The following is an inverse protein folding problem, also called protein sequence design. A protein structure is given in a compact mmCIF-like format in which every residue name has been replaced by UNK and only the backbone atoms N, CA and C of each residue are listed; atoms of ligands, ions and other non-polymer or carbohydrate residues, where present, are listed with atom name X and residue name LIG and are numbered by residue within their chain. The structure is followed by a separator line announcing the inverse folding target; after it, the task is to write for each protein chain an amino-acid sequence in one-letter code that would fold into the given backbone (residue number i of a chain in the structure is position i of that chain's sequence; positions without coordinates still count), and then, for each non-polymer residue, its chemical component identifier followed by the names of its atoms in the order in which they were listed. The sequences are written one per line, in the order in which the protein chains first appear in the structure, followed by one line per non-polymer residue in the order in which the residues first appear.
data_IF_497830110170
#
_entry.id   IF_497830110170
#
_cell.length_a   1.000
_cell.length_b   1.000
_cell.length_c   1.000
_cell.angle_alpha   90.00
_cell.angle_beta   90.00
_cell.angle_gamma   90.00
#
_symmetry.space_group_name_H-M   'P 1'
#
loop_
_entity.id
_entity.type
_entity.pdbx_description
1 polymer ?
#
# COMPACT_ATOMS: atom_id res chain seq x y z
N UNK A 1 -14.70 -6.79 29.27
CA UNK A 1 -16.25 -7.18 29.21
C UNK A 1 -15.88 -7.90 27.92
N UNK A 2 -16.35 -9.06 28.04
CA UNK A 2 -16.70 -10.46 27.38
C UNK A 2 -17.75 -10.48 25.78
N UNK A 3 -17.78 -9.45 24.83
CA UNK A 3 -19.06 -9.10 24.55
C UNK A 3 -19.71 -10.56 24.18
N UNK A 4 -18.70 -11.97 23.42
CA UNK A 4 -18.95 -12.67 22.72
C UNK A 4 -20.19 -13.50 23.88
N UNK A 5 -19.67 -13.62 25.29
CA UNK A 5 -20.97 -13.82 26.33
C UNK A 5 -22.10 -13.49 26.56
N UNK A 6 -21.62 -11.62 26.09
CA UNK A 6 -22.87 -11.37 26.13
C UNK A 6 -23.85 -11.39 25.25
N UNK A 7 -23.28 -11.50 23.96
CA UNK A 7 -23.84 -11.90 22.65
C UNK A 7 -24.82 -13.26 23.10
N UNK A 8 -24.37 -14.29 23.33
CA UNK A 8 -24.60 -15.49 23.73
C UNK A 8 -25.68 -15.64 24.73
N UNK A 9 -26.16 -14.92 25.78
CA UNK A 9 -27.25 -14.56 26.53
C UNK A 9 -28.22 -13.78 25.36
N UNK A 10 -27.49 -12.85 24.78
CA UNK A 10 -29.01 -12.02 23.94
C UNK A 10 -29.66 -13.43 22.96
N UNK A 11 -28.86 -13.98 22.40
CA UNK A 11 -29.13 -15.30 21.58
C UNK A 11 -30.13 -16.54 22.16
N UNK A 12 -29.85 -16.90 23.03
CA UNK A 12 -30.45 -17.47 24.40
C UNK A 12 -31.78 -17.12 24.79
N UNK A 13 -31.78 -15.84 25.11
CA UNK A 13 -33.06 -15.36 25.34
C UNK A 13 -34.45 -15.20 23.92
N UNK A 14 -34.03 -14.55 22.76
CA UNK A 14 -33.93 -15.42 21.68
C UNK A 14 -34.58 -16.63 21.26
N UNK A 15 -33.90 -17.25 21.38
CA UNK A 15 -34.48 -18.50 21.46
C UNK A 15 -35.17 -18.99 22.61
N UNK A 16 -35.22 -18.55 23.74
CA UNK A 16 -35.98 -19.35 24.39
C UNK A 16 -37.30 -18.90 24.76
N UNK A 17 -37.27 -17.45 23.76
CA UNK A 17 -38.86 -16.93 23.84
C UNK A 17 -39.55 -16.96 22.25
N UNK A 18 -38.87 -17.82 21.56
CA UNK A 18 -39.22 -17.69 19.95
C UNK A 18 -39.24 -16.06 19.63
N UNK A 19 -38.58 -15.35 19.89
CA UNK A 19 -38.67 -14.07 18.99
C UNK A 19 -37.74 -14.13 18.10
N UNK A 20 -38.06 -13.42 16.78
CA UNK A 20 -37.48 -12.82 15.97
C UNK A 20 -37.25 -11.58 15.10
N UNK A 21 -36.13 -10.88 16.48
CA UNK A 21 -36.11 -9.74 16.32
C UNK A 21 -35.24 -9.12 14.47
N UNK A 22 -35.64 -8.03 14.75
CA UNK A 22 -34.70 -7.36 13.24
C UNK A 22 -33.71 -5.95 13.29
N UNK A 23 -32.54 -7.21 12.81
CA UNK A 23 -31.09 -6.45 12.74
C UNK A 23 -30.50 -5.43 11.56
N UNK A 24 -30.22 -4.40 11.72
CA UNK A 24 -29.31 -3.70 10.87
C UNK A 24 -28.08 -4.10 11.25
N UNK A 25 -27.53 -5.15 10.23
CA UNK A 25 -25.99 -5.04 10.22
C UNK A 25 -24.90 -4.23 9.40
N UNK A 26 -24.76 -3.47 10.01
CA UNK A 26 -23.29 -2.44 9.27
C UNK A 26 -22.47 -3.46 9.07
N UNK A 27 -22.22 -3.69 7.55
CA UNK A 27 -21.48 -4.12 6.78
C UNK A 27 -19.82 -3.71 6.10
N UNK A 28 -18.92 -4.31 6.02
CA UNK A 28 -17.54 -2.93 5.94
C UNK A 28 -17.12 -4.04 4.43
N UNK A 29 -17.45 -4.67 4.12
CA UNK A 29 -16.86 -5.86 2.85
C UNK A 29 -17.57 -7.05 2.83
N UNK A 30 -17.81 -7.99 1.72
CA UNK A 30 -18.89 -9.38 1.65
C UNK A 30 -18.03 -10.55 2.27
N UNK A 31 -16.15 -10.69 2.53
CA UNK A 31 -15.32 -11.23 3.49
C UNK A 31 -16.04 -11.48 4.76
N UNK A 32 -16.07 -9.87 5.28
CA UNK A 32 -16.17 -9.74 6.72
C UNK A 32 -17.56 -10.33 7.01
N UNK A 33 -18.42 -10.25 6.35
CA UNK A 33 -19.97 -10.60 6.27
C UNK A 33 -19.84 -12.21 6.03
N UNK A 34 -19.43 -12.89 5.80
CA UNK A 34 -19.61 -14.30 5.42
C UNK A 34 -20.15 -15.21 6.79
N UNK A 35 -19.47 -15.13 7.21
CA UNK A 35 -19.35 -15.53 8.67
C UNK A 35 -20.53 -14.99 9.72
N UNK A 36 -20.48 -13.97 9.84
CA UNK A 36 -21.66 -13.17 10.78
C UNK A 36 -23.04 -13.20 9.85
N UNK A 37 -23.17 -13.10 8.55
CA UNK A 37 -24.63 -13.63 8.10
C UNK A 37 -24.97 -15.21 8.51
N UNK A 38 -24.00 -16.05 8.02
CA UNK A 38 -24.06 -17.52 8.31
C UNK A 38 -24.15 -17.66 9.68
N UNK A 39 -23.91 -16.86 10.69
CA UNK A 39 -24.32 -17.49 12.12
C UNK A 39 -25.36 -16.48 12.62
N UNK A 40 -25.38 -15.31 12.37
CA UNK A 40 -26.61 -14.69 13.16
C UNK A 40 -27.84 -14.60 11.98
N UNK A 41 -27.94 -15.17 11.11
CA UNK A 41 -28.98 -15.43 10.28
C UNK A 41 -29.92 -16.36 10.83
N UNK A 42 -29.64 -17.11 12.00
CA UNK A 42 -30.51 -17.88 12.51
C UNK A 42 -31.39 -17.31 13.59
N UNK A 43 -31.09 -16.39 14.39
CA UNK A 43 -31.51 -15.70 15.08
C UNK A 43 -32.29 -14.63 14.95
N UNK A 44 -32.13 -13.66 13.62
CA UNK A 44 -32.48 -12.39 13.05
C UNK A 44 -33.02 -12.21 11.74
N UNK A 45 -34.24 -11.70 11.62
CA UNK A 45 -33.98 -10.96 10.19
C UNK A 45 -33.20 -9.60 9.71
N UNK A 46 -32.39 -9.44 9.06
CA UNK A 46 -31.50 -9.41 8.87
C UNK A 46 -31.51 -8.33 7.70
N UNK A 47 -31.05 -7.24 7.48
CA UNK A 47 -30.58 -6.15 6.95
C UNK A 47 -29.46 -5.79 6.62
N UNK A 48 -28.62 -5.68 6.13
CA UNK A 48 -27.09 -5.62 5.43
C UNK A 48 -27.23 -4.05 5.37
N UNK A 49 -26.66 -3.22 5.98
CA UNK A 49 -26.50 -1.76 5.86
C UNK A 49 -25.14 -1.67 5.15
N UNK A 50 -24.87 -1.65 4.26
CA UNK A 50 -23.55 -1.68 3.63
C UNK A 50 -22.93 0.13 3.35
N UNK A 51 -22.33 0.54 4.28
CA UNK A 51 -21.88 1.75 4.14
C UNK A 51 -20.44 1.96 4.41
N UNK A 52 -19.54 1.99 3.90
CA UNK A 52 -17.92 2.55 4.17
C UNK A 52 -17.30 3.70 2.57
N UNK A 53 -17.91 5.00 3.53
CA UNK A 53 -17.28 5.54 2.26
C UNK A 53 -16.23 5.99 2.45
N UNK A 54 -15.25 5.30 3.30
CA UNK A 54 -13.64 5.76 3.00
C UNK A 54 -13.12 4.41 2.14
N UNK A 55 -13.33 4.13 1.04
CA UNK A 55 -12.99 3.03 0.36
C UNK A 55 -12.45 3.71 -0.61
N UNK A 56 -11.02 3.90 -1.01
CA UNK A 56 -10.62 4.35 -1.88
C UNK A 56 -9.68 3.13 -2.94
N UNK A 57 -9.48 3.00 -4.12
CA UNK A 57 -10.36 4.02 -4.90
C UNK A 57 -11.91 3.87 -5.13
N UNK A 58 -12.64 4.79 -5.70
CA UNK A 58 -14.07 4.37 -6.60
C UNK A 58 -14.34 2.91 -7.14
N UNK A 59 -13.47 2.56 -7.62
CA UNK A 59 -13.95 0.98 -8.30
C UNK A 59 -13.69 -0.09 -7.43
N UNK A 60 -12.98 0.38 -6.16
CA UNK A 60 -12.98 -0.70 -4.86
C UNK A 60 -14.19 -0.95 -4.06
N UNK A 61 -14.77 0.47 -4.13
CA UNK A 61 -15.98 0.66 -3.11
C UNK A 61 -17.10 -0.33 -4.08
N UNK A 62 -17.25 0.00 -5.37
CA UNK A 62 -18.63 -0.89 -6.38
C UNK A 62 -17.70 -2.38 -6.16
N UNK A 63 -17.19 -2.80 -6.62
CA UNK A 63 -16.67 -3.77 -6.26
C UNK A 63 -16.74 -4.84 -5.38
N UNK A 64 -16.62 -4.22 -3.73
CA UNK A 64 -16.90 -4.37 -2.84
C UNK A 64 -18.50 -4.78 -2.26
N UNK A 65 -18.67 -3.29 -2.95
CA UNK A 65 -20.53 -3.40 -2.98
C UNK A 65 -21.54 -5.16 -4.16
N UNK A 66 -20.18 -5.32 -4.93
CA UNK A 66 -21.04 -6.35 -5.47
C UNK A 66 -20.56 -7.95 -4.80
N UNK A 67 -19.49 -7.74 -4.44
CA UNK A 67 -18.93 -8.84 -3.43
C UNK A 67 -19.98 -9.03 -2.10
N UNK A 68 -20.81 -8.00 -1.92
CA UNK A 68 -21.26 -8.15 -0.25
C UNK A 68 -22.82 -8.84 -0.93
N UNK A 69 -22.86 -8.26 -2.39
CA UNK A 69 -24.54 -9.08 -2.75
C UNK A 69 -24.35 -10.69 -2.92
N UNK A 70 -23.15 -10.45 -3.90
CA UNK A 70 -22.72 -12.03 -3.77
C UNK A 70 -23.19 -12.70 -2.76
N UNK A 71 -22.29 -12.48 -1.42
CA UNK A 71 -22.46 -13.29 -0.23
C UNK A 71 -23.83 -13.58 0.07
N UNK A 72 -24.73 -12.23 0.15
CA UNK A 72 -26.27 -12.71 0.66
C UNK A 72 -26.69 -13.50 -0.13
N UNK A 73 -26.10 -13.64 -1.24
CA UNK A 73 -27.33 -14.63 -2.68
C UNK A 73 -26.72 -15.91 -2.29
N UNK A 74 -25.24 -16.38 -1.43
CA UNK A 74 -24.61 -17.71 -1.15
C UNK A 74 -25.00 -17.89 -0.02
N UNK A 75 -25.75 -17.17 1.18
CA UNK A 75 -25.47 -17.40 2.57
C UNK A 75 -27.29 -18.25 2.20
N UNK A 76 -26.67 -19.39 2.81
CA UNK A 76 -27.73 -20.20 3.52
C UNK A 76 -28.57 -19.52 4.87
N UNK A 77 -29.52 -18.54 5.01
CA UNK A 77 -30.62 -18.14 6.24
C UNK A 77 -31.96 -18.55 6.21
N UNK A 78 -32.06 -18.46 7.56
CA UNK A 78 -33.51 -19.21 8.22
C UNK A 78 -34.23 -17.90 7.29
N UNK A 79 -34.57 -16.69 7.42
CA UNK A 79 -34.98 -15.88 6.44
C UNK A 79 -34.24 -15.16 5.38
N UNK A 80 -34.84 -14.34 4.76
CA UNK A 80 -34.94 -13.63 3.69
C UNK A 80 -33.57 -12.61 4.31
N UNK A 81 -32.26 -12.43 3.11
CA UNK A 81 -31.41 -11.30 3.94
C UNK A 81 -31.57 -9.89 2.86
N UNK A 82 -31.92 -8.71 3.52
CA UNK A 82 -32.51 -7.88 2.27
C UNK A 82 -30.94 -6.95 2.41
N UNK A 83 -30.80 -6.01 1.67
CA UNK A 83 -29.53 -5.28 1.48
C UNK A 83 -29.71 -3.59 1.60
N UNK A 84 -29.19 -2.65 1.95
CA UNK A 84 -29.47 -1.30 1.63
C UNK A 84 -27.98 -0.44 1.78
N UNK A 85 -27.92 0.35 0.73
CA UNK A 85 -26.84 0.62 0.47
C UNK A 85 -26.49 1.64 0.78
N UNK A 86 -25.79 2.59 2.15
CA UNK A 86 -25.79 3.74 2.02
C UNK A 86 -24.53 4.64 1.23
N UNK A 87 -24.98 6.45 1.21
CA UNK A 87 -24.25 7.25 0.13
C UNK A 87 -22.85 6.67 0.27
N UNK A 88 -22.06 6.65 -0.89
CA UNK A 88 -20.68 6.76 -0.87
C UNK A 88 -20.18 8.12 -1.37
N UNK A 89 -19.85 8.99 -0.48
CA UNK A 89 -19.85 10.21 0.48
C UNK A 89 -18.56 9.88 1.12
N UNK A 90 -17.12 10.34 0.24
CA UNK A 90 -15.61 10.34 0.71
C UNK A 90 -15.34 11.76 1.03
N UNK A 91 -16.11 12.80 0.75
CA UNK A 91 -15.92 13.96 1.31
C UNK A 91 -15.83 13.67 3.62
N UNK A 92 -16.92 13.42 3.25
CA UNK A 92 -17.42 13.36 4.66
C UNK A 92 -16.65 12.20 5.20
N UNK A 93 -16.00 11.40 5.03
CA UNK A 93 -14.86 10.52 5.58
C UNK A 93 -13.78 11.17 5.77
N UNK A 94 -13.19 12.16 4.35
CA UNK A 94 -12.14 13.45 4.79
C UNK A 94 -12.35 14.42 5.75
N UNK A 95 -13.95 15.34 5.96
CA UNK A 95 -14.16 15.40 7.35
C UNK A 95 -13.78 15.26 8.08
N UNK A 96 -14.52 13.76 8.62
CA UNK A 96 -13.97 12.96 9.67
C UNK A 96 -12.95 13.12 10.31
N UNK A 97 -12.16 12.63 9.44
CA UNK A 97 -10.67 12.69 9.76
C UNK A 97 -9.56 13.55 9.91
N UNK A 98 -10.21 14.87 9.23
CA UNK A 98 -9.12 15.92 9.56
C UNK A 98 -8.09 16.21 10.24
N UNK A 99 -6.77 16.07 10.02
CA UNK A 99 -5.99 16.64 11.21
C UNK A 99 -5.06 15.31 11.66
N UNK A 100 -5.60 14.00 11.43
CA UNK A 100 -5.59 13.08 11.80
C UNK A 100 -5.01 11.62 10.20
N UNK A 101 -4.37 11.78 9.26
CA UNK A 101 -3.60 11.56 7.85
C UNK A 101 -3.04 10.67 8.64
N UNK A 102 -2.09 11.72 9.24
CA UNK A 102 -0.91 10.81 9.43
C UNK A 102 -0.49 9.35 10.85
N UNK A 103 -1.56 9.65 11.54
CA UNK A 103 -1.89 8.61 12.66
C UNK A 103 -2.43 7.25 12.08
N UNK A 104 -1.36 6.23 12.61
CA UNK A 104 -1.07 4.97 12.02
C UNK A 104 -2.50 4.27 12.47
N UNK A 105 -3.16 3.10 10.91
CA UNK A 105 -3.85 2.17 10.89
C UNK A 105 -3.86 1.48 12.52
N UNK A 106 -5.39 1.88 13.13
CA UNK A 106 -5.60 0.92 14.46
C UNK A 106 -5.47 1.97 15.68
N UNK A 107 -4.80 2.99 15.54
CA UNK A 107 -5.19 4.55 16.26
C UNK A 107 -6.58 4.77 15.81
N UNK A 108 -6.26 6.46 16.03
CA UNK A 108 -7.45 7.57 16.43
C UNK A 108 -8.54 7.58 15.47
N UNK A 109 -7.66 7.69 14.24
CA UNK A 109 -8.01 8.13 12.49
C UNK A 109 -9.16 7.02 12.43
N UNK A 110 -8.97 5.97 12.78
CA UNK A 110 -9.68 4.69 12.33
C UNK A 110 -10.65 4.65 13.80
N UNK A 111 -10.92 4.94 14.96
CA UNK A 111 -11.75 5.10 15.55
C UNK A 111 -12.63 6.21 15.36
N UNK A 112 -12.51 7.16 14.73
CA UNK A 112 -13.16 8.22 13.91
C UNK A 112 -14.07 7.78 12.78
N UNK A 113 -13.59 7.19 11.43
CA UNK A 113 -14.03 6.30 10.99
C UNK A 113 -15.14 4.78 11.37
N UNK A 114 -14.92 4.07 12.34
CA UNK A 114 -15.86 3.71 13.24
C UNK A 114 -16.59 4.04 13.81
N UNK A 115 -16.77 5.11 14.29
CA UNK A 115 -18.16 6.10 15.18
C UNK A 115 -18.52 6.64 14.31
N UNK A 116 -18.07 7.39 12.50
CA UNK A 116 -18.60 7.67 11.81
C UNK A 116 -19.91 6.55 10.86
N UNK A 117 -19.61 5.29 10.81
CA UNK A 117 -19.99 4.40 10.00
C UNK A 117 -21.02 3.94 11.25
N UNK A 118 -20.82 3.26 12.11
CA UNK A 118 -21.84 2.81 13.34
C UNK A 118 -22.71 4.19 13.64
N UNK A 119 -22.35 5.57 13.86
CA UNK A 119 -23.68 6.72 13.61
C UNK A 119 -24.66 6.16 12.45
N UNK A 120 -23.91 6.36 11.44
CA UNK A 120 -25.08 5.81 10.56
C UNK A 120 -25.81 4.83 10.49
N UNK A 121 -25.20 3.34 10.90
CA UNK A 121 -25.74 1.89 11.12
C UNK A 121 -27.04 2.75 12.31
N UNK A 122 -27.26 3.02 13.48
CA UNK A 122 -27.11 3.41 14.31
C UNK A 122 -28.63 4.69 14.10
N UNK A 123 -28.18 5.76 13.63
CA UNK A 123 -29.50 6.45 12.77
C UNK A 123 -30.11 5.56 11.92
N UNK A 124 -30.01 5.20 10.66
CA UNK A 124 -30.73 4.28 10.39
C UNK A 124 -31.76 3.73 10.56
N UNK A 125 -31.10 2.57 11.51
CA UNK A 125 -32.15 1.70 12.30
C UNK A 125 -32.87 2.05 13.12
N UNK A 126 -32.76 3.36 13.81
CA UNK A 126 -33.46 4.30 14.80
C UNK A 126 -34.62 4.53 13.72
N UNK A 127 -34.69 4.98 12.29
CA UNK A 127 -35.03 5.57 11.50
C UNK A 127 -35.86 4.45 10.76
N UNK A 128 -35.98 3.81 10.60
CA UNK A 128 -36.28 2.16 10.35
C UNK A 128 -37.04 1.59 11.20
N UNK A 129 -37.01 1.80 12.43
CA UNK A 129 -37.28 1.07 13.21
C UNK A 129 -36.66 0.00 14.05
N UNK A 130 -35.60 -0.77 13.70
CA UNK A 130 -34.65 -1.83 14.07
C UNK A 130 -34.49 -2.12 15.25
N UNK A 131 -34.53 -3.23 16.19
CA UNK A 131 -34.83 -4.03 17.32
C UNK A 131 -33.31 -3.41 17.65
N UNK A 132 -31.90 -3.97 17.03
CA UNK A 132 -31.20 -3.95 16.78
C UNK A 132 -29.76 -3.91 16.02
N UNK A 133 -28.93 -2.98 16.33
CA UNK A 133 -28.00 -2.75 15.20
C UNK A 133 -26.59 -3.33 15.58
N UNK A 134 -25.62 -3.66 14.72
CA UNK A 134 -24.27 -4.29 14.87
C UNK A 134 -23.82 -4.09 13.94
N UNK A 135 -21.97 -4.55 13.88
CA UNK A 135 -21.16 -4.53 13.22
C UNK A 135 -20.36 -5.77 12.35
N UNK A 136 -20.11 -5.71 11.62
CA UNK A 136 -19.34 -7.39 11.05
C UNK A 136 -17.32 -6.45 11.18
N UNK A 137 -17.78 -5.42 11.62
CA UNK A 137 -16.14 -5.22 11.58
C UNK A 137 -15.66 -5.83 13.04
N UNK A 138 -16.33 -6.70 13.83
CA UNK A 138 -15.44 -7.28 14.99
C UNK A 138 -15.18 -8.54 14.52
N UNK A 139 -15.33 -9.06 13.49
CA UNK A 139 -14.24 -10.47 12.95
C UNK A 139 -12.91 -9.82 12.28
N UNK A 140 -12.91 -8.86 12.12
CA UNK A 140 -11.57 -8.40 11.78
C UNK A 140 -10.25 -8.81 12.69
N UNK A 141 -9.30 -9.30 12.67
CA UNK A 141 -8.47 -9.82 13.82
C UNK A 141 -6.98 -8.24 13.43
N UNK A 142 -7.11 -7.60 12.69
CA UNK A 142 -6.75 -6.15 13.12
C UNK A 142 -7.17 -4.96 13.60
N UNK A 143 -8.47 -5.28 14.18
CA UNK A 143 -9.75 -4.32 14.38
C UNK A 143 -9.94 -4.72 15.93
N UNK A 144 -9.62 -3.59 16.89
CA UNK A 144 -9.98 -3.52 17.95
C UNK A 144 -11.60 -3.82 18.71
N UNK A 145 -12.40 -5.01 19.10
CA UNK A 145 -13.33 -5.39 19.34
C UNK A 145 -14.18 -4.77 20.89
N UNK A 146 -12.92 -4.18 21.78
CA UNK A 146 -13.75 -3.35 22.78
C UNK A 146 -13.78 -2.01 22.70
N UNK A 147 -12.95 -1.46 21.23
CA UNK A 147 -13.00 0.06 21.13
C UNK A 147 -14.74 0.06 20.15
N UNK A 148 -14.65 -1.20 19.29
CA UNK A 148 -16.03 -1.05 18.62
C UNK A 148 -16.99 -1.50 19.51
N UNK A 149 -17.11 -2.17 20.31
CA UNK A 149 -18.38 -1.99 21.20
C UNK A 149 -18.64 -1.02 22.03
N UNK A 150 -17.68 -0.27 22.14
CA UNK A 150 -18.25 0.72 23.35
C UNK A 150 -18.39 2.15 22.42
N UNK A 151 -17.97 2.35 21.33
CA UNK A 151 -18.39 3.06 20.13
C UNK A 151 -20.01 2.25 19.44
N UNK A 152 -20.04 1.67 19.37
CA UNK A 152 -21.47 0.71 18.86
C UNK A 152 -22.28 1.11 20.26
N UNK A 153 -22.09 1.14 21.40
CA UNK A 153 -22.97 1.23 22.96
C UNK A 153 -23.04 3.00 22.75
N UNK A 154 -22.31 3.93 22.80
CA UNK A 154 -22.22 5.14 22.84
C UNK A 154 -23.39 5.72 21.73
N UNK A 155 -23.21 5.29 20.57
CA UNK A 155 -23.87 5.55 19.58
C UNK A 155 -25.08 5.33 19.50
N UNK A 156 -25.16 3.87 19.93
CA UNK A 156 -27.21 3.26 19.90
C UNK A 156 -27.92 4.10 21.43
N UNK A 157 -26.77 4.21 22.66
CA UNK A 157 -27.69 5.42 23.57
C UNK A 157 -27.49 6.89 22.89
N UNK A 158 -26.91 6.85 22.24
CA UNK A 158 -27.37 8.53 21.29
C UNK A 158 -28.54 8.49 20.56
N UNK A 159 -29.06 7.80 19.64
CA UNK A 159 -29.79 7.64 18.61
C UNK A 159 -31.05 6.89 19.22
N UNK A 160 -31.04 6.05 20.73
CA UNK A 160 -32.04 5.51 21.28
C UNK A 160 -32.25 4.05 20.12
N UNK A 161 -31.28 3.21 20.13
CA UNK A 161 -31.05 1.70 19.35
C UNK A 161 -30.42 0.76 20.07
N UNK A 162 -30.89 -0.48 20.04
CA UNK A 162 -29.75 -0.78 21.23
C UNK A 162 -29.22 -1.46 20.32
N UNK A 163 -27.31 -1.48 20.66
CA UNK A 163 -26.39 -1.99 20.29
C UNK A 163 -26.16 -3.54 20.65
N UNK A 164 -26.43 -4.34 19.39
CA UNK A 164 -25.89 -6.16 19.78
C UNK A 164 -24.22 -6.12 19.73
N UNK A 165 -23.90 -6.46 21.16
CA UNK A 165 -22.36 -6.47 21.63
C UNK A 165 -21.94 -7.65 20.66
N UNK A 166 -20.92 -7.63 20.12
CA UNK A 166 -20.02 -8.87 19.50
C UNK A 166 -18.65 -8.77 19.43
N UNK A 167 -18.19 -10.01 19.38
CA UNK A 167 -16.68 -10.16 18.91
C UNK A 167 -16.57 -11.41 18.07
N UNK A 168 -16.88 -11.56 16.75
CA UNK A 168 -17.11 -12.47 15.83
C UNK A 168 -15.94 -13.31 15.20
N UNK A 169 -14.22 -12.61 16.09
CA UNK A 169 -13.37 -13.27 15.57
C UNK A 169 -13.36 -14.51 16.99
N UNK A 170 -13.99 -14.82 18.13
CA UNK A 170 -13.99 -15.72 18.95
C UNK A 170 -14.69 -17.20 18.09
N UNK A 171 -14.58 -18.09 18.74
CA UNK A 171 -14.96 -19.41 18.65
C UNK A 171 -14.54 -19.84 17.05
N UNK A 172 -13.61 -19.43 16.55
CA UNK A 172 -13.00 -19.44 15.22
C UNK A 172 -13.68 -18.56 14.42
N UNK A 173 -14.42 -17.79 14.36
CA UNK A 173 -15.23 -17.11 13.35
C UNK A 173 -14.70 -16.03 12.60
N UNK A 174 -13.51 -15.61 12.82
CA UNK A 174 -12.08 -15.42 11.80
C UNK A 174 -11.89 -16.11 10.71
N UNK A 175 -11.30 -17.55 11.56
CA UNK A 175 -11.16 -19.02 10.45
C UNK A 175 -12.13 -19.34 9.19
N UNK A 176 -13.88 -19.52 10.17
CA UNK A 176 -14.52 -20.03 9.35
C UNK A 176 -15.06 -18.68 8.01
N UNK A 177 -14.85 -17.58 8.49
CA UNK A 177 -14.80 -16.39 7.37
C UNK A 177 -14.11 -16.61 6.30
N UNK A 178 -12.54 -16.74 6.60
CA UNK A 178 -11.43 -17.58 5.84
C UNK A 178 -11.68 -18.50 4.67
N UNK A 179 -12.39 -19.21 5.73
CA UNK A 179 -13.03 -21.02 4.48
C UNK A 179 -14.24 -20.24 3.92
N UNK A 180 -14.98 -20.08 3.86
CA UNK A 180 -16.54 -19.10 3.00
C UNK A 180 -15.50 -18.35 1.88
N UNK A 181 -14.75 -17.24 2.13
CA UNK A 181 -14.27 -16.79 0.98
C UNK A 181 -13.33 -17.60 0.33
N UNK A 182 -12.99 -18.40 0.86
CA UNK A 182 -12.36 -19.76 -0.33
C UNK A 182 -12.85 -20.49 -1.03
N UNK A 183 -13.99 -20.84 -0.42
CA UNK A 183 -15.53 -21.75 -0.94
C UNK A 183 -15.98 -21.24 -2.15
N UNK A 184 -16.18 -19.78 -1.91
CA UNK A 184 -16.97 -19.04 -2.45
C UNK A 184 -16.49 -18.11 -3.40
N UNK A 185 -14.65 -18.42 -3.64
CA UNK A 185 -14.03 -17.56 -4.90
C UNK A 185 -13.72 -16.19 -4.76
N UNK A 186 -13.84 -15.74 -3.44
CA UNK A 186 -14.08 -14.08 -2.78
C UNK A 186 -12.61 -13.39 -2.83
N UNK A 187 -13.07 -12.36 -3.32
CA UNK A 187 -11.72 -11.60 -2.80
C UNK A 187 -11.83 -11.19 -1.55
N UNK A 188 -10.27 -11.11 -0.98
CA UNK A 188 -10.22 -10.86 0.59
C UNK A 188 -9.03 -9.87 0.46
N UNK A 189 -9.13 -8.42 1.25
CA UNK A 189 -8.02 -8.05 0.98
C UNK A 189 -7.37 -7.90 1.83
N UNK A 190 -5.79 -7.37 1.34
CA UNK A 190 -4.53 -6.85 2.42
C UNK A 190 -4.40 -5.49 3.23
N UNK A 191 -5.33 -4.98 3.34
CA UNK A 191 -5.83 -3.68 3.36
C UNK A 191 -7.29 -3.28 4.09
N UNK A 192 -7.17 -2.08 4.69
CA UNK A 192 -8.69 -1.66 5.22
C UNK A 192 -9.97 -1.36 3.85
N UNK A 193 -9.08 -0.66 3.01
CA UNK A 193 -10.25 -0.12 2.04
C UNK A 193 -9.96 1.32 2.04
N UNK A 194 -9.12 2.14 3.04
CA UNK A 194 -9.06 3.53 2.69
C UNK A 194 -7.53 3.87 2.11
N UNK A 195 -7.31 4.97 1.63
CA UNK A 195 -5.92 5.36 1.42
C UNK A 195 -5.03 5.18 1.66
N UNK A 196 -5.39 6.00 3.20
CA UNK A 196 -4.01 5.60 4.14
C UNK A 196 -3.93 4.32 4.22
N UNK A 197 -4.40 3.02 4.87
CA UNK A 197 -4.34 2.05 5.10
C UNK A 197 -3.82 1.24 3.84
N UNK A 198 -4.03 1.76 2.60
CA UNK A 198 -3.45 1.28 1.06
C UNK A 198 -1.65 1.79 1.22
N UNK A 199 -1.87 2.81 1.11
CA UNK A 199 -0.27 3.74 1.10
C UNK A 199 0.58 3.14 2.56
N UNK A 200 0.19 3.14 3.71
CA UNK A 200 0.46 2.03 4.65
C UNK A 200 1.19 0.74 4.36
N UNK A 201 0.42 0.08 3.54
CA UNK A 201 0.39 -1.17 2.91
C UNK A 201 1.44 -1.21 1.82
N UNK A 202 1.46 -0.65 1.12
CA UNK A 202 2.59 -0.41 -0.29
C UNK A 202 3.85 0.02 0.90
N UNK A 203 3.99 1.03 1.23
CA UNK A 203 5.25 0.71 2.11
C UNK A 203 5.86 0.19 2.76
N UNK A 204 4.84 -0.86 3.02
CA UNK A 204 5.22 -2.16 4.28
C UNK A 204 5.98 -3.16 3.04
N UNK A 205 5.35 -3.54 1.88
CA UNK A 205 5.09 -4.09 0.83
C UNK A 205 6.94 -3.83 0.15
N UNK A 206 7.16 -1.97 -0.21
CA UNK A 206 8.64 -2.04 -0.55
C UNK A 206 9.61 -1.79 0.72
N UNK A 207 9.11 -1.61 1.66
CA UNK A 207 10.11 -2.26 2.77
C UNK A 207 10.44 -3.15 2.78
N UNK A 208 9.54 -4.24 3.13
CA UNK A 208 9.83 -6.01 2.55
C UNK A 208 10.80 -6.68 1.19
N UNK A 209 10.46 -5.82 0.13
CA UNK A 209 10.78 -6.10 -1.28
C UNK A 209 12.47 -5.32 -1.21
N UNK A 210 12.81 -4.41 -0.94
CA UNK A 210 14.35 -3.62 -0.21
C UNK A 210 15.05 -4.52 0.83
N UNK A 211 14.09 -5.41 1.94
CA UNK A 211 15.03 -6.26 2.59
C UNK A 211 15.16 -7.48 2.06
N UNK A 212 14.45 -7.97 0.96
CA UNK A 212 14.62 -9.05 0.63
C UNK A 212 15.71 -8.74 -0.94
N UNK A 213 15.92 -7.88 -1.91
CA UNK A 213 16.80 -7.47 -2.34
C UNK A 213 18.36 -7.33 -1.94
N UNK A 214 18.52 -6.49 -0.44
CA UNK A 214 19.36 -6.87 -0.31
C UNK A 214 19.79 -7.99 0.58
N UNK A 215 19.26 -9.03 0.65
CA UNK A 215 19.80 -10.27 0.98
C UNK A 215 20.59 -11.30 -0.28
N UNK A 216 19.30 -10.65 -1.33
CA UNK A 216 19.72 -11.48 -2.77
C UNK A 216 20.99 -10.77 -3.43
N UNK A 217 21.45 -9.45 -3.11
CA UNK A 217 22.38 -8.78 -3.75
C UNK A 217 23.51 -9.37 -3.05
N UNK A 218 23.43 -9.53 -1.64
CA UNK A 218 24.64 -9.99 -1.10
C UNK A 218 24.87 -11.28 -1.00
N UNK A 219 23.96 -12.31 -1.62
CA UNK A 219 24.30 -13.61 -2.23
C UNK A 219 24.64 -13.37 -3.55
N UNK A 220 24.45 -12.72 -4.17
CA UNK A 220 24.85 -12.66 -5.57
C UNK A 220 26.46 -13.12 -5.92
N UNK A 221 26.89 -13.74 -6.98
CA UNK A 221 28.07 -14.25 -7.37
C UNK A 221 28.79 -12.51 -7.89
N UNK A 222 30.66 -12.34 -7.05
CA UNK A 222 31.26 -11.56 -7.79
C UNK A 222 31.34 -11.31 -9.02
N UNK A 223 32.00 -12.31 -9.47
CA UNK A 223 32.13 -12.49 -10.66
C UNK A 223 30.97 -12.42 -12.20
N UNK A 224 30.14 -12.97 -11.66
CA UNK A 224 28.68 -12.90 -11.97
C UNK A 224 28.16 -11.25 -12.26
N UNK A 225 28.39 -10.45 -11.08
CA UNK A 225 28.12 -9.03 -10.97
C UNK A 225 28.80 -8.13 -12.02
N UNK A 226 30.36 -8.52 -12.30
CA UNK A 226 31.26 -7.61 -12.45
C UNK A 226 31.31 -7.73 -13.85
N UNK A 227 30.48 -9.12 -14.47
CA UNK A 227 30.67 -9.57 -16.08
C UNK A 227 29.58 -9.22 -16.72
N UNK A 228 28.07 -9.02 -15.49
CA UNK A 228 26.90 -8.19 -15.92
C UNK A 228 27.43 -6.72 -16.21
N UNK A 229 27.88 -6.25 -15.69
CA UNK A 229 28.02 -5.01 -15.11
C UNK A 229 28.77 -4.63 -16.60
N UNK A 230 29.59 -5.14 -16.75
CA UNK A 230 30.39 -4.53 -17.76
C UNK A 230 29.73 -4.91 -19.54
N UNK A 231 28.82 -5.80 -19.63
CA UNK A 231 27.98 -6.23 -20.57
C UNK A 231 26.76 -5.05 -20.55
N UNK A 232 26.33 -4.29 -19.81
CA UNK A 232 25.35 -3.80 -19.47
C UNK A 232 26.06 -2.30 -19.86
N UNK A 233 26.94 -2.24 -19.64
CA UNK A 233 27.84 -0.79 -20.12
C UNK A 233 28.06 -0.68 -21.15
N UNK A 234 28.64 -2.08 -22.20
CA UNK A 234 28.81 -2.01 -23.55
C UNK A 234 27.39 -1.80 -24.26
N UNK A 235 26.46 -2.39 -24.10
CA UNK A 235 25.34 -2.43 -24.08
C UNK A 235 24.78 -0.68 -24.76
N UNK A 236 25.03 -0.25 -23.14
CA UNK A 236 24.97 1.29 -22.56
C UNK A 236 25.41 2.26 -23.71
N UNK A 237 27.32 1.74 -24.23
CA UNK A 237 27.93 2.75 -24.64
C UNK A 237 27.57 2.69 -26.31
N UNK A 238 26.78 2.14 -27.17
CA UNK A 238 26.40 1.97 -28.24
C UNK A 238 25.16 2.27 -28.42
N UNK A 239 24.45 2.90 -27.60
CA UNK A 239 22.93 3.11 -27.66
C UNK A 239 23.23 4.85 -28.32
N UNK A 240 22.28 5.43 -28.72
CA UNK A 240 21.99 7.05 -29.37
C UNK A 240 22.34 8.08 -28.45
N UNK A 241 21.31 7.73 -27.04
CA UNK A 241 21.62 8.20 -26.17
C UNK A 241 22.82 8.94 -25.35
N UNK A 242 23.72 7.50 -25.39
CA UNK A 242 24.47 7.70 -24.69
C UNK A 242 26.14 8.49 -26.09
N UNK A 243 25.88 7.95 -27.13
CA UNK A 243 26.36 8.78 -27.92
C UNK A 243 26.60 10.18 -27.96
N UNK A 244 25.00 10.55 -28.38
CA UNK A 244 24.79 12.13 -28.11
C UNK A 244 25.00 12.95 -27.37
N UNK A 245 25.07 11.93 -26.48
CA UNK A 245 24.94 12.87 -24.83
C UNK A 245 26.32 13.35 -24.46
N UNK A 246 26.41 14.68 -24.63
CA UNK A 246 27.65 15.71 -24.12
C UNK A 246 27.83 15.22 -22.45
N UNK A 247 26.48 15.43 -21.92
CA UNK A 247 26.86 15.07 -19.89
C UNK A 247 26.03 14.47 -19.77
N UNK A 248 26.56 13.84 -18.97
CA UNK A 248 26.06 12.11 -18.61
C UNK A 248 25.60 12.22 -16.32
N UNK A 249 24.77 12.56 -16.29
CA UNK A 249 24.76 12.27 -14.74
C UNK A 249 24.13 10.85 -14.26
N UNK A 250 25.36 10.36 -13.55
CA UNK A 250 25.19 8.96 -12.73
C UNK A 250 25.62 8.72 -11.85
N UNK A 251 25.54 7.81 -10.47
CA UNK A 251 25.57 7.24 -9.72
C UNK A 251 26.98 7.19 -9.34
N UNK A 252 27.75 7.21 -8.53
CA UNK A 252 28.87 6.04 -7.61
C UNK A 252 28.04 4.75 -6.97
N UNK A 253 28.27 3.78 -7.67
CA UNK A 253 27.62 2.49 -7.34
C UNK A 253 27.93 1.74 -5.93
N UNK A 254 27.28 1.65 -4.87
CA UNK A 254 27.81 0.97 -3.55
C UNK A 254 27.48 -0.61 -3.77
N UNK A 255 28.47 -1.48 -3.75
CA UNK A 255 27.63 -3.12 -3.27
C UNK A 255 26.44 -3.24 -2.77
N UNK A 256 25.58 -4.17 -2.94
CA UNK A 256 25.24 -4.92 -4.31
C UNK A 256 25.26 -4.02 -5.82
N UNK A 257 25.06 -2.51 -5.19
CA UNK A 257 24.35 -1.64 -6.67
C UNK A 257 25.55 -1.57 -7.73
N UNK A 258 25.24 -1.72 -9.34
CA UNK A 258 25.97 -1.66 -10.61
C UNK A 258 27.03 -1.03 -10.32
N UNK A 259 28.14 -1.32 -10.15
CA UNK A 259 29.05 -0.02 -9.97
C UNK A 259 29.77 0.59 -11.58
N UNK A 260 29.44 1.94 -11.24
CA UNK A 260 29.39 2.52 -12.42
C UNK A 260 30.88 3.94 -12.20
N UNK A 261 31.91 3.12 -11.51
CA UNK A 261 33.13 3.60 -11.28
C UNK A 261 34.21 3.56 -12.62
N UNK A 262 34.31 2.30 -12.96
CA UNK A 262 34.38 2.04 -14.39
C UNK A 262 34.29 2.90 -15.25
N UNK A 263 33.11 3.23 -15.95
CA UNK A 263 31.98 3.64 -16.59
C UNK A 263 32.21 4.87 -16.44
N UNK A 264 32.44 5.53 -15.10
CA UNK A 264 32.31 7.38 -15.49
C UNK A 264 33.71 7.15 -15.87
N UNK A 265 35.23 6.48 -15.71
CA UNK A 265 36.17 6.84 -16.34
C UNK A 265 35.86 6.73 -17.94
N UNK A 266 35.57 5.90 -18.53
CA UNK A 266 35.36 5.78 -19.90
C UNK A 266 34.63 6.36 -20.10
N UNK A 267 33.66 7.19 -20.01
CA UNK A 267 32.37 8.37 -20.37
C UNK A 267 33.04 9.87 -20.24
N UNK A 268 34.18 9.48 -19.21
CA UNK A 268 35.33 11.21 -19.40
C UNK A 268 36.20 11.01 -20.53
N UNK A 269 36.96 9.95 -20.88
CA UNK A 269 37.98 9.65 -21.80
C UNK A 269 37.31 9.62 -23.47
N UNK A 270 36.12 9.27 -23.59
CA UNK A 270 35.10 9.46 -24.59
C UNK A 270 35.06 11.31 -24.33
N UNK A 271 35.36 11.63 -23.68
CA UNK A 271 35.14 13.43 -24.18
C UNK A 271 34.08 13.89 -23.10
N UNK A 272 33.24 13.01 -22.53
CA UNK A 272 31.58 13.46 -21.84
C UNK A 272 31.59 14.19 -20.50
N UNK A 273 31.20 14.96 -20.33
CA UNK A 273 30.97 16.03 -18.91
C UNK A 273 29.84 15.19 -17.86
N UNK A 274 30.90 14.44 -17.14
CA UNK A 274 30.29 13.38 -15.98
C UNK A 274 29.75 14.13 -15.00
N UNK A 275 28.45 14.01 -14.14
CA UNK A 275 28.38 14.58 -12.74
C UNK A 275 27.45 13.56 -12.23
N UNK A 276 27.57 13.97 -10.94
CA UNK A 276 27.13 12.60 -9.92
C UNK A 276 26.32 12.75 -8.78
N UNK A 277 25.22 12.30 -8.14
CA UNK A 277 24.74 12.64 -7.03
C UNK A 277 25.29 13.59 -6.12
N UNK A 278 25.34 14.80 -5.11
CA UNK A 278 25.10 15.01 -3.68
C UNK A 278 23.85 15.62 -3.01
N UNK A 279 23.54 14.64 -1.82
CA UNK A 279 22.63 15.30 -1.19
C UNK A 279 22.50 15.79 0.26
N UNK A 280 22.59 16.95 -0.25
CA UNK A 280 23.00 18.09 0.69
C UNK A 280 21.58 17.91 2.06
N UNK A 281 20.35 17.75 1.51
CA UNK A 281 19.46 17.00 3.25
C UNK A 281 18.62 15.98 2.47
N UNK A 282 17.48 15.43 3.32
CA UNK A 282 17.07 14.14 3.05
C UNK A 282 16.13 14.12 1.77
N UNK A 283 16.07 15.50 1.17
CA UNK A 283 14.94 15.73 0.39
C UNK A 283 15.38 16.19 -0.96
N UNK A 284 16.67 16.97 -0.90
CA UNK A 284 17.31 17.62 -2.04
C UNK A 284 18.41 17.16 -2.62
N UNK A 285 18.81 16.56 -3.84
CA UNK A 285 19.39 15.98 -4.85
C UNK A 285 19.85 17.02 -5.31
N UNK A 286 21.33 17.42 -6.01
CA UNK A 286 21.58 17.91 -6.79
C UNK A 286 22.88 17.35 -7.44
N UNK A 287 23.14 17.64 -8.85
CA UNK A 287 24.51 17.36 -9.83
C UNK A 287 25.30 18.46 -9.09
N UNK A 288 26.33 17.58 -9.57
CA UNK A 288 27.63 18.08 -9.42
C UNK A 288 29.02 17.26 -10.56
N UNK A 289 29.29 17.96 -11.01
CA UNK A 289 30.42 17.49 -12.32
C UNK A 289 31.53 17.34 -11.61
N UNK A 290 32.17 16.18 -11.77
CA UNK A 290 33.69 15.70 -11.77
C UNK A 290 34.36 15.29 -12.92
N UNK A 291 35.75 15.79 -12.94
CA UNK A 291 36.59 15.62 -13.46
C UNK A 291 37.44 14.49 -13.36
N UNK A 292 37.66 13.67 -12.02
CA UNK A 292 38.61 12.76 -12.18
C UNK A 292 37.72 11.50 -11.19
N UNK A 293 37.97 10.47 -10.79
CA UNK A 293 37.19 9.73 -9.61
C UNK A 293 38.06 10.67 -8.19
N UNK A 294 38.97 10.98 -7.76
CA UNK A 294 39.82 11.49 -6.75
C UNK A 294 38.87 13.01 -6.65
N UNK A 295 37.90 13.04 -6.71
CA UNK A 295 37.30 14.37 -6.33
C UNK A 295 35.81 13.85 -5.70
N UNK A 296 35.90 12.44 -5.82
CA UNK A 296 34.36 11.51 -4.73
C UNK A 296 35.13 11.60 -3.33
N UNK A 297 34.33 11.78 -2.33
CA UNK A 297 34.95 11.53 -1.33
C UNK A 297 34.14 10.82 -0.37
N UNK A 298 34.22 9.77 0.43
CA UNK A 298 33.53 8.56 1.44
C UNK A 298 32.96 9.51 2.33
N UNK A 299 31.35 9.91 2.34
CA UNK A 299 30.50 10.47 3.13
C UNK A 299 30.43 9.18 4.64
N UNK A 300 29.91 10.02 5.88
CA UNK A 300 29.41 9.01 7.30
C UNK A 300 28.67 7.66 7.02
N UNK A 301 28.27 7.68 5.58
CA UNK A 301 27.42 6.64 5.52
C UNK A 301 28.43 5.38 4.76
N UNK A 302 29.47 5.73 4.76
CA UNK A 302 30.05 4.56 3.63
C UNK A 302 29.53 5.33 1.99
N UNK A 303 29.17 6.28 1.65
CA UNK A 303 28.57 6.41 -0.13
C UNK A 303 29.76 7.48 -0.58
N UNK A 304 30.20 7.07 -1.84
CA UNK A 304 30.99 7.83 -2.66
C UNK A 304 30.18 9.16 -2.93
N UNK A 305 30.49 10.75 -2.56
CA UNK A 305 29.72 11.66 -3.18
C UNK A 305 30.90 12.72 -3.16
N UNK A 306 30.50 13.68 -4.31
CA UNK A 306 31.36 14.40 -5.05
C UNK A 306 31.81 15.91 -4.04
N UNK A 307 33.31 15.85 -3.88
CA UNK A 307 33.75 17.40 -2.75
C UNK A 307 33.09 18.58 -3.04
N UNK A 308 31.91 18.89 -2.87
CA UNK A 308 31.37 20.00 -2.89
C UNK A 308 32.00 21.10 -2.76
N UNK A 309 33.69 21.30 -1.90
CA UNK A 309 34.77 22.25 -1.68
C UNK A 309 35.28 22.81 -3.38
N UNK A 310 35.38 21.59 -4.14
CA UNK A 310 36.38 21.67 -5.33
C UNK A 310 35.00 21.48 -6.49
N UNK A 311 34.13 20.61 -6.46
CA UNK A 311 33.30 20.37 -7.38
C UNK A 311 32.09 21.53 -7.89
N UNK A 312 31.89 21.29 -9.06
CA UNK A 312 31.02 22.55 -9.15
C UNK A 312 29.82 22.24 -9.66
N UNK A 313 28.48 22.61 -8.88
CA UNK A 313 27.12 22.51 -9.20
C UNK A 313 26.80 22.46 -10.75
N UNK A 314 25.85 22.28 -11.15
CA UNK A 314 25.73 21.56 -12.63
C UNK A 314 23.82 21.97 -12.51
N UNK A 315 23.42 22.86 -13.49
CA UNK A 315 22.13 22.77 -14.03
C UNK A 315 21.09 21.78 -14.49
N UNK A 316 20.38 21.13 -13.70
CA UNK A 316 19.50 19.94 -14.02
C UNK A 316 19.03 19.76 -15.32
N UNK A 317 19.12 21.37 -16.55
CA UNK A 317 18.83 21.62 -17.57
C UNK A 317 20.07 21.11 -18.12
N UNK A 318 21.37 21.64 -18.22
CA UNK A 318 22.41 20.88 -18.92
C UNK A 318 22.68 19.44 -19.17
N UNK A 319 21.85 18.80 -18.60
CA UNK A 319 22.12 16.97 -18.65
C UNK A 319 21.79 16.63 -19.34
N UNK A 320 22.15 15.67 -20.37
CA UNK A 320 21.46 14.81 -21.57
C UNK A 320 21.21 13.54 -21.48
N UNK A 321 21.78 13.06 -20.39
CA UNK A 321 21.47 11.34 -20.21
C UNK A 321 21.88 11.50 -18.50
N UNK A 322 20.42 10.91 -17.70
CA UNK A 322 20.63 9.84 -16.59
C UNK A 322 20.72 8.65 -16.26
N UNK A 323 21.43 8.00 -15.87
CA UNK A 323 21.77 6.48 -15.17
C UNK A 323 21.07 6.64 -14.18
N UNK A 324 19.85 6.04 -13.87
CA UNK A 324 18.97 5.33 -12.71
C UNK A 324 19.22 4.43 -11.71
N UNK A 325 19.45 4.24 -11.03
CA UNK A 325 19.67 3.48 -10.39
C UNK A 325 18.88 2.38 -9.27
N UNK A 326 18.38 1.22 -9.04
CA UNK A 326 17.29 0.87 -8.94
C UNK A 326 18.16 -0.49 -7.54
N UNK A 327 16.93 -0.66 -6.64
CA UNK A 327 17.21 -1.91 -5.65
C UNK A 327 16.61 -3.28 -6.89
N UNK A 328 15.50 -2.74 -7.07
CA UNK A 328 14.86 -3.86 -8.21
C UNK A 328 14.05 -3.06 -9.17
N UNK A 329 13.65 -3.72 -10.31
CA UNK A 329 12.79 -3.10 -11.61
C UNK A 329 12.36 -4.55 -12.27
N UNK A 330 11.08 -4.09 -12.65
CA UNK A 330 10.07 -4.97 -13.51
C UNK A 330 10.79 -4.86 -15.10
N UNK A 331 10.09 -5.57 -15.69
CA UNK A 331 10.33 -5.49 -17.47
C UNK A 331 9.15 -4.32 -17.87
N UNK A 332 8.38 -3.54 -17.10
CA UNK A 332 7.48 -2.16 -17.66
C UNK A 332 8.21 -1.09 -16.90
N UNK A 333 9.31 -1.18 -16.38
CA UNK A 333 10.15 -0.18 -15.92
C UNK A 333 9.48 0.69 -14.36
N UNK A 334 8.66 -0.65 -13.89
CA UNK A 334 8.26 -0.16 -12.58
C UNK A 334 9.83 -0.27 -11.82
N UNK A 335 10.74 0.61 -10.84
CA UNK A 335 11.19 0.48 -9.82
C UNK A 335 11.26 0.65 -8.50
N UNK A 336 11.70 0.23 -7.84
CA UNK A 336 11.96 0.59 -6.29
C UNK A 336 13.67 0.68 -5.76
N UNK A 337 13.91 1.86 -5.43
CA UNK A 337 14.91 2.62 -5.20
C UNK A 337 15.31 2.16 -3.32
N UNK A 338 16.36 2.92 -3.33
CA UNK A 338 16.61 2.43 -1.92
C UNK A 338 16.27 3.60 -0.82
N UNK A 339 14.90 4.13 -1.20
CA UNK A 339 13.75 4.40 -0.06
C UNK A 339 14.03 5.74 0.54
N UNK A 340 15.19 6.74 0.28
CA UNK A 340 14.67 7.83 0.19
C UNK A 340 13.81 8.92 -0.56
N UNK A 341 14.10 8.34 -2.42
CA UNK A 341 13.24 9.02 -2.83
C UNK A 341 13.59 10.21 -4.04
N UNK A 342 15.00 10.05 -3.75
CA UNK A 342 15.54 11.44 -4.20
C UNK A 342 15.61 11.23 -6.17
N UNK A 343 15.85 10.24 -7.08
CA UNK A 343 15.79 10.28 -7.80
C UNK A 343 13.98 10.42 -8.31
N UNK A 344 12.85 9.74 -7.70
CA UNK A 344 11.35 10.48 -8.15
C UNK A 344 11.28 11.42 -7.52
N UNK A 345 11.84 12.65 -7.20
CA UNK A 345 11.83 14.11 -6.86
C UNK A 345 12.41 14.51 -8.09
N UNK A 346 13.50 14.12 -8.06
CA UNK A 346 14.46 14.87 -9.61
C UNK A 346 14.62 14.94 -10.80
N UNK A 347 13.91 13.22 -10.81
CA UNK A 347 13.63 12.96 -12.41
C UNK A 347 12.63 13.74 -13.17
N UNK A 348 11.57 14.15 -12.01
CA UNK A 348 10.03 14.83 -12.85
C UNK A 348 10.75 16.06 -13.44
N UNK A 349 11.73 17.23 -12.93
CA UNK A 349 12.27 18.26 -13.55
C UNK A 349 13.63 17.99 -14.55
N UNK A 350 13.78 17.19 -14.93
CA UNK A 350 14.75 16.75 -15.47
C UNK A 350 13.96 16.48 -17.29
N UNK A 351 14.91 16.81 -18.51
CA UNK A 351 14.21 16.75 -19.88
C UNK A 351 15.58 15.52 -20.28
N UNK A 352 16.40 15.13 -19.07
CA UNK A 352 17.24 14.30 -19.87
C UNK A 352 16.48 12.72 -19.94
N UNK A 353 17.61 12.22 -21.43
CA UNK A 353 17.02 11.00 -21.22
C UNK A 353 17.42 9.90 -20.10
N UNK A 354 16.63 8.69 -19.74
CA UNK A 354 16.70 8.02 -18.80
C UNK A 354 16.35 6.61 -18.94
N UNK A 355 17.68 6.23 -18.64
CA UNK A 355 18.12 4.89 -18.90
C UNK A 355 18.01 4.06 -17.17
N UNK A 356 17.53 2.84 -16.81
CA UNK A 356 17.54 1.89 -15.95
C UNK A 356 18.51 1.21 -16.35
N UNK A 357 19.60 1.03 -15.07
CA UNK A 357 20.43 -0.50 -15.44
C UNK A 357 19.69 -1.22 -14.16
N UNK A 358 20.10 -2.65 -14.37
CA UNK A 358 19.83 -3.59 -13.69
C UNK A 358 20.53 -4.83 -14.22
N UNK A 359 20.60 -5.51 -13.16
CA UNK A 359 21.18 -6.96 -13.42
C UNK A 359 19.53 -8.38 -13.37
N UNK A 360 19.77 -8.79 -14.57
CA UNK A 360 18.55 -9.78 -14.58
C UNK A 360 18.25 -10.58 -13.39
N UNK A 361 19.18 -10.70 -12.67
CA UNK A 361 18.91 -11.56 -11.35
C UNK A 361 18.45 -10.71 -10.30
N UNK A 362 18.66 -9.49 -10.36
CA UNK A 362 17.35 -8.67 -9.26
C UNK A 362 16.40 -7.79 -10.24
N UNK A 363 15.72 -8.34 -11.17
CA UNK A 363 14.50 -8.23 -11.70
C UNK A 363 13.74 -9.06 -10.88
N UNK A 364 12.39 -8.19 -10.88
CA UNK A 364 10.86 -8.88 -9.53
C UNK A 364 9.99 -8.51 -10.63
N UNK A 365 8.70 -9.00 -10.86
CA UNK A 365 7.66 -9.01 -11.33
C UNK A 365 6.23 -8.22 -10.85
N UNK A 366 6.84 -7.99 -9.53
CA UNK A 366 5.51 -7.49 -8.40
C UNK A 366 6.52 -6.21 -7.77
N UNK A 367 6.29 -4.96 -8.70
CA UNK A 367 6.92 -3.80 -7.36
C UNK A 367 5.58 -2.81 -7.24
N UNK A 368 5.63 -2.44 -5.99
CA UNK A 368 4.60 -1.97 -5.16
C UNK A 368 4.86 -0.31 -5.67
N UNK A 369 3.65 0.31 -6.16
CA UNK A 369 3.91 1.56 -6.84
C UNK A 369 3.02 2.64 -6.18
N UNK A 370 2.95 3.56 -5.95
CA UNK A 370 2.25 4.71 -5.62
C UNK A 370 2.34 5.86 -6.74
N UNK A 371 1.25 6.81 -6.61
CA UNK A 371 1.02 8.11 -7.85
C UNK A 371 2.13 8.75 -8.29
N UNK A 372 3.57 8.64 -7.42
CA UNK A 372 4.39 9.95 -7.21
C UNK A 372 5.77 9.27 -7.95
N UNK A 373 6.19 7.68 -7.71
CA UNK A 373 6.96 6.54 -8.66
C UNK A 373 6.85 6.72 -9.79
N UNK A 374 8.22 7.02 -10.48
CA UNK A 374 8.07 6.93 -11.93
C UNK A 374 8.43 5.03 -12.49
N UNK A 375 8.16 5.56 -13.88
CA UNK A 375 8.41 4.40 -14.29
C UNK A 375 9.49 5.01 -15.42
N UNK A 376 10.76 4.17 -15.78
CA UNK A 376 11.60 4.19 -16.48
C UNK A 376 11.55 2.78 -17.66
N UNK A 377 10.95 3.73 -19.27
CA UNK A 377 10.89 3.15 -20.05
C UNK A 377 12.01 2.17 -20.58
N UNK A 378 13.42 2.75 -20.63
CA UNK A 378 14.41 2.46 -21.30
C UNK A 378 15.75 1.65 -20.00
N UNK A 379 15.46 0.35 -20.20
CA UNK A 379 15.97 -0.73 -19.43
C UNK A 379 16.90 -1.26 -20.02
N UNK A 380 18.16 -1.32 -19.45
CA UNK A 380 19.10 -2.31 -19.69
C UNK A 380 19.73 -3.07 -18.98
N UNK A 381 20.18 -4.41 -19.24
CA UNK A 381 20.57 -5.53 -18.27
C UNK A 381 21.69 -6.35 -19.38
N UNK A 382 22.07 -7.38 -18.53
CA UNK A 382 22.90 -8.24 -19.44
C UNK A 382 22.39 -9.33 -20.33
N UNK A 383 21.36 -9.63 -20.26
CA UNK A 383 20.28 -10.38 -21.17
C UNK A 383 18.73 -9.17 -21.44
N UNK A 384 18.47 -9.95 -22.32
CA UNK A 384 16.93 -8.81 -22.81
C UNK A 384 16.10 -9.72 -22.13
N UNK A 385 15.16 -8.72 -21.50
CA UNK A 385 14.46 -8.61 -20.11
C UNK A 385 12.66 -9.21 -20.60
#
# INVERSE_FOLDING_TARGET
MNYQKELEKILEKIEDQDLCPSLLLHSCCGPCSSYVLEYLSQYFEITVFYYNPNIYPSEEYWYRVDEQKKIIDLTKSRYPIHMMEGAYDVDRFYDTIRGMEDLLEGGARCYKCYELRLSEAAKLAKEEGFDYFTTTLTISPHKNSQVLNRIGQAVGDRYGVSHLPSDFKKNNGYKRSCQLTSEFGMYRQDYCGCEYSMKETIQRKKKKLRDDMRILGASLDRDYMAQADQIIFDKLCKRSEYLDASHIFTYAGRYPEIDTLAFIEGAMRDGKMVSVPYCSDRNTMKAYRIESLDQLVTNSFGVLEPDIGICQEVDIDDIDLVLVPSCTADRKGNRLGFGRGYYDRFLPSCQAEKILLIRSQQVSEDIPMEEHDLVIDNIISEIEL
#
